data_IF_970591588564
#
_entry.id   IF_970591588564
#
_cell.length_a   1.000
_cell.length_b   1.000
_cell.length_c   1.000
_cell.angle_alpha   90.00
_cell.angle_beta   90.00
_cell.angle_gamma   90.00
#
_symmetry.space_group_name_H-M   'P 1'
#
loop_
_entity.id
_entity.type
_entity.pdbx_description
1 polymer ?
#
# COMPACT_ATOMS: atom_id res chain seq x y z
N UNK A 1 -8.95 3.18 -3.61
CA UNK A 1 -8.75 2.55 -2.28
C UNK A 1 -8.61 3.64 -1.00
N UNK A 2 -9.52 2.97 -0.07
CA UNK A 2 -9.73 3.72 1.41
C UNK A 2 -8.96 3.51 2.31
N UNK A 3 -8.04 4.10 2.83
CA UNK A 3 -6.54 3.44 3.39
C UNK A 3 -6.96 4.22 4.81
N UNK A 4 -6.26 3.47 5.83
CA UNK A 4 -6.38 4.13 7.43
C UNK A 4 -4.45 4.27 7.24
N UNK A 5 -4.42 5.96 7.10
CA UNK A 5 -2.95 5.86 7.04
C UNK A 5 -2.05 6.85 7.98
N UNK A 6 -2.15 5.32 8.96
CA UNK A 6 -1.61 6.38 10.20
C UNK A 6 0.23 5.79 10.02
N UNK A 7 0.90 6.81 10.58
CA UNK A 7 2.74 6.67 10.25
C UNK A 7 3.27 7.06 11.81
N UNK A 8 3.01 7.83 12.48
CA UNK A 8 3.62 8.01 13.66
C UNK A 8 3.58 6.81 14.75
N UNK A 9 2.16 6.61 15.06
CA UNK A 9 2.02 5.61 15.94
C UNK A 9 2.17 4.54 16.09
N UNK A 10 2.53 4.01 14.85
CA UNK A 10 3.63 2.49 14.68
C UNK A 10 2.60 1.28 14.82
N UNK A 11 2.13 1.23 16.28
CA UNK A 11 1.13 -0.34 16.22
C UNK A 11 0.24 0.08 16.19
N UNK A 12 -0.80 -0.31 15.30
CA UNK A 12 -1.69 -0.31 14.95
C UNK A 12 -3.31 -0.76 15.94
N UNK A 13 -2.53 -1.24 16.94
CA UNK A 13 -3.96 -1.59 18.09
C UNK A 13 -4.44 -0.25 18.64
N UNK A 14 -3.59 1.03 18.47
CA UNK A 14 -3.50 2.16 19.73
C UNK A 14 -4.47 3.04 19.00
N UNK A 15 -5.11 2.79 17.97
CA UNK A 15 -6.38 3.20 17.20
C UNK A 15 -7.17 2.22 16.83
N UNK A 16 -7.73 1.13 17.16
CA UNK A 16 -8.17 0.32 16.72
C UNK A 16 -9.58 0.03 17.39
N UNK A 17 -10.34 1.09 17.56
CA UNK A 17 -11.61 1.30 17.87
C UNK A 17 -12.10 2.25 16.80
N UNK A 18 -11.34 3.64 16.77
CA UNK A 18 -11.66 4.29 15.92
C UNK A 18 -11.39 3.49 14.36
N UNK A 19 -10.82 2.54 14.22
CA UNK A 19 -10.65 2.24 12.77
C UNK A 19 -11.56 1.46 12.39
N UNK A 20 -12.03 0.20 13.55
CA UNK A 20 -13.37 -0.27 13.46
C UNK A 20 -14.41 0.27 13.02
N UNK A 21 -14.66 1.63 13.87
CA UNK A 21 -15.75 2.59 12.76
C UNK A 21 -15.55 3.08 12.19
N UNK A 22 -14.79 3.52 11.54
CA UNK A 22 -14.40 4.08 10.25
C UNK A 22 -14.52 3.07 9.30
N UNK A 23 -14.31 1.84 9.49
CA UNK A 23 -13.95 1.12 8.33
C UNK A 23 -15.88 0.29 8.00
N UNK A 24 -16.20 0.15 9.49
CA UNK A 24 -17.35 -0.27 9.26
C UNK A 24 -18.43 0.90 8.48
N UNK A 25 -18.29 2.09 8.66
CA UNK A 25 -19.09 3.19 7.96
C UNK A 25 -18.73 3.36 6.78
N UNK A 26 -17.22 2.75 6.40
CA UNK A 26 -17.21 2.98 4.88
C UNK A 26 -17.59 2.01 3.89
N UNK A 27 -17.04 0.65 4.29
CA UNK A 27 -18.41 -0.47 4.15
C UNK A 27 -19.59 -0.54 4.19
N UNK A 28 -20.40 0.21 4.92
CA UNK A 28 -21.72 0.19 5.01
C UNK A 28 -22.49 1.36 3.63
N UNK A 29 -21.42 2.31 3.71
CA UNK A 29 -21.77 3.33 2.59
C UNK A 29 -21.66 3.20 0.90
N UNK A 30 -20.17 2.12 0.96
CA UNK A 30 -20.17 1.48 -0.47
C UNK A 30 -20.27 0.37 -0.69
N UNK A 31 -21.21 -0.15 0.23
CA UNK A 31 -21.45 -1.81 0.11
C UNK A 31 -21.49 -2.59 -1.59
N UNK A 32 -22.08 -1.61 -1.89
CA UNK A 32 -22.52 -1.59 -3.33
C UNK A 32 -21.60 -1.49 -4.80
N UNK A 33 -20.22 -1.19 -4.01
CA UNK A 33 -19.62 -0.63 -4.79
C UNK A 33 -18.06 -1.75 -5.05
N UNK A 34 -17.98 -2.57 -6.17
CA UNK A 34 -16.85 -3.67 -6.10
C UNK A 34 -15.87 -3.48 -5.91
N UNK A 35 -15.42 -2.00 -6.87
CA UNK A 35 -14.36 -1.00 -7.16
C UNK A 35 -13.39 -0.96 -5.77
N UNK A 36 -14.33 -0.55 -4.88
CA UNK A 36 -13.58 0.16 -3.58
C UNK A 36 -13.12 -1.07 -2.49
N UNK A 37 -11.63 -1.02 -2.58
CA UNK A 37 -10.44 -1.76 -1.79
C UNK A 37 -10.54 -1.10 -0.40
N UNK A 38 -10.27 -1.23 0.41
CA UNK A 38 -9.94 -1.43 2.07
C UNK A 38 -8.86 -1.36 2.51
N UNK A 39 -7.55 -0.26 2.47
CA UNK A 39 -6.42 -1.04 3.05
C UNK A 39 -6.42 -0.41 4.69
N UNK A 40 -6.37 -1.57 5.35
CA UNK A 40 -7.03 -0.96 7.05
C UNK A 40 -5.81 -0.73 7.79
N UNK A 41 -4.98 -0.87 7.42
CA UNK A 41 -3.29 -0.56 7.92
C UNK A 41 -2.24 0.07 7.21
N UNK A 42 -1.81 1.74 7.06
CA UNK A 42 -0.89 1.61 6.13
C UNK A 42 0.55 1.00 6.40
N UNK A 43 0.88 1.54 7.45
CA UNK A 43 2.65 1.38 7.77
C UNK A 43 2.90 1.00 8.95
N UNK A 44 2.42 0.01 9.72
CA UNK A 44 2.45 -0.70 11.03
C UNK A 44 3.71 -1.10 11.15
N UNK A 45 4.62 -0.39 12.16
CA UNK A 45 6.43 0.08 12.65
C UNK A 45 6.67 -0.14 14.15
N UNK A 46 7.27 0.98 14.00
CA UNK A 46 7.69 1.20 15.99
C UNK A 46 7.83 -0.10 16.63
N UNK A 47 8.55 -1.59 16.54
CA UNK A 47 8.42 -2.83 16.72
C UNK A 47 6.73 -3.81 16.58
N UNK A 48 5.64 -3.04 16.44
CA UNK A 48 4.56 -3.75 16.29
C UNK A 48 5.14 -5.64 15.57
N UNK A 49 4.52 -6.28 15.87
CA UNK A 49 4.68 -7.84 15.72
C UNK A 49 3.60 -7.94 14.58
N UNK A 50 3.38 -8.91 13.74
CA UNK A 50 2.43 -9.42 12.93
C UNK A 50 1.59 -9.93 13.51
N UNK A 51 2.04 -11.38 14.78
CA UNK A 51 1.49 -12.52 15.87
C UNK A 51 0.85 -11.49 16.91
N UNK A 52 1.29 -10.46 17.21
CA UNK A 52 1.16 -9.98 18.68
C UNK A 52 0.18 -8.57 18.80
N UNK A 53 0.35 -7.73 17.22
CA UNK A 53 -0.22 -6.56 17.42
C UNK A 53 -1.09 -6.82 15.63
N UNK A 54 -0.82 -6.59 14.70
CA UNK A 54 -1.45 -6.46 13.45
C UNK A 54 -2.13 -7.54 13.09
N UNK A 55 -1.95 -9.07 13.03
CA UNK A 55 -3.09 -9.95 12.70
C UNK A 55 -4.32 -9.85 14.09
N UNK A 56 -4.37 -9.71 15.39
CA UNK A 56 -5.17 -9.13 15.67
C UNK A 56 -6.25 -7.83 15.97
N UNK A 57 -5.54 -6.87 15.30
CA UNK A 57 -5.94 -5.55 14.80
C UNK A 57 -6.74 -5.92 13.41
N UNK A 58 -5.84 -6.37 12.75
CA UNK A 58 -6.52 -6.83 11.09
C UNK A 58 -8.31 -7.67 11.59
N UNK A 59 -7.98 -8.96 12.05
CA UNK A 59 -8.95 -9.46 12.92
C UNK A 59 -9.94 -9.15 13.28
N UNK A 60 -10.31 -7.88 13.98
CA UNK A 60 -11.47 -7.28 14.20
C UNK A 60 -11.66 -5.84 13.13
N UNK A 61 -11.35 -5.38 12.58
CA UNK A 61 -10.96 -4.12 11.40
C UNK A 61 -11.72 -5.06 10.58
N UNK A 62 -11.17 -6.56 10.19
CA UNK A 62 -11.59 -7.32 9.11
C UNK A 62 -13.50 -7.71 9.10
N UNK A 63 -13.48 -7.83 10.69
CA UNK A 63 -15.10 -8.29 11.09
C UNK A 63 -16.24 -7.31 10.90
N UNK A 64 -15.20 -5.96 11.02
CA UNK A 64 -16.20 -4.89 10.83
C UNK A 64 -16.79 -4.47 9.12
N UNK A 65 -15.86 -4.40 8.49
CA UNK A 65 -16.00 -4.31 7.13
C UNK A 65 -16.95 -5.70 6.54
N UNK A 66 -17.06 -7.03 6.72
CA UNK A 66 -17.47 -8.11 6.62
C UNK A 66 -18.77 -7.91 6.62
N UNK A 67 -19.29 -7.63 7.78
CA UNK A 67 -20.57 -6.94 8.22
C UNK A 67 -21.60 -6.06 6.62
N UNK A 68 -20.98 -5.18 5.98
CA UNK A 68 -21.26 -4.26 4.82
C UNK A 68 -20.73 -5.25 3.53
N UNK A 69 -19.70 -5.51 3.63
CA UNK A 69 -18.97 -5.52 1.98
C UNK A 69 -17.68 -6.91 1.82
N UNK A 70 -18.02 -7.54 0.95
CA UNK A 70 -17.21 -8.58 0.36
C UNK A 70 -15.99 -7.70 -0.50
N UNK A 71 -15.69 -6.79 -0.40
CA UNK A 71 -14.68 -5.79 -1.33
C UNK A 71 -13.41 -6.83 -0.51
N UNK A 72 -11.68 -6.01 -1.57
CA UNK A 72 -11.10 -6.63 -1.26
C UNK A 72 -10.41 -6.01 -0.01
N UNK A 73 -9.96 -6.14 0.55
CA UNK A 73 -9.11 -5.54 2.01
C UNK A 73 -7.72 -5.77 1.72
N UNK A 74 -6.80 -4.79 2.19
CA UNK A 74 -5.27 -4.55 1.89
C UNK A 74 -5.04 -4.95 3.26
N UNK A 75 -4.16 -5.60 3.87
CA UNK A 75 -3.29 -5.72 5.12
C UNK A 75 -2.05 -6.05 5.14
N UNK A 76 -1.76 -4.88 5.97
CA UNK A 76 -0.15 -3.93 6.22
C UNK A 76 0.80 -5.58 7.21
N UNK A 77 1.55 -5.19 6.66
CA UNK A 77 2.69 -5.92 7.66
C UNK A 77 3.64 -5.25 8.46
N UNK A 78 4.66 -5.69 9.43
CA UNK A 78 5.52 -4.83 10.30
C UNK A 78 6.63 -4.56 9.57
N UNK A 79 7.24 -3.23 9.73
CA UNK A 79 8.55 -3.10 9.24
C UNK A 79 7.73 -1.92 8.34
N UNK A 80 7.04 -1.03 8.53
CA UNK A 80 6.67 -0.42 7.37
C UNK A 80 5.87 -0.94 5.94
N UNK A 81 4.98 -2.01 6.55
CA UNK A 81 4.83 -2.93 5.09
C UNK A 81 5.48 -3.63 4.49
N UNK A 82 7.27 -3.97 4.89
CA UNK A 82 7.93 -4.61 4.31
C UNK A 82 7.66 -6.48 4.72
N UNK A 83 6.97 -6.69 5.53
CA UNK A 83 7.47 -8.13 6.39
C UNK A 83 6.54 -9.08 6.09
N UNK A 84 6.11 -9.28 4.84
CA UNK A 84 4.66 -9.78 4.21
C UNK A 84 5.33 -11.68 4.29
N UNK A 85 6.28 -11.77 4.05
CA UNK A 85 6.89 -13.04 4.32
C UNK A 85 6.55 -13.58 6.09
N UNK A 86 6.20 -13.00 7.11
CA UNK A 86 5.79 -13.18 8.11
C UNK A 86 4.38 -13.57 8.04
N UNK A 87 3.60 -12.67 7.39
CA UNK A 87 2.30 -12.88 7.84
C UNK A 87 1.85 -14.07 7.11
N UNK A 88 3.00 -14.95 5.68
CA UNK A 88 2.84 -15.78 4.62
C UNK A 88 2.94 -16.94 5.72
N UNK A 89 3.85 -17.07 7.04
CA UNK A 89 3.44 -18.07 8.35
C UNK A 89 2.16 -18.42 8.55
N UNK A 90 1.79 -17.09 9.07
CA UNK A 90 0.18 -17.50 9.63
C UNK A 90 -0.52 -16.43 9.52
N UNK A 91 -1.02 -17.02 8.21
CA UNK A 91 -2.40 -15.35 7.41
C UNK A 91 -3.40 -15.68 8.32
N UNK A 92 -3.85 -14.03 7.97
CA UNK A 92 -5.58 -13.81 8.66
C UNK A 92 -6.42 -14.86 7.50
N UNK A 93 -7.14 -15.88 8.06
CA UNK A 93 -8.21 -16.70 7.51
C UNK A 93 -9.95 -15.62 7.07
N UNK A 94 -9.77 -16.05 5.91
CA UNK A 94 -10.69 -15.09 5.10
C UNK A 94 -10.90 -14.93 3.55
N UNK A 95 -12.34 -15.02 3.33
CA UNK A 95 -12.23 -14.14 1.33
C UNK A 95 -11.90 -12.92 1.05
N UNK A 96 -11.20 -12.86 0.00
CA UNK A 96 -10.63 -11.41 -0.36
C UNK A 96 -9.63 -10.77 0.05
N UNK A 97 -8.58 -11.27 0.74
CA UNK A 97 -7.86 -10.88 1.42
C UNK A 97 -6.39 -10.53 0.91
N UNK A 98 -6.01 -9.58 0.92
CA UNK A 98 -4.55 -9.93 0.23
C UNK A 98 -3.88 -8.23 1.39
N UNK A 99 -2.34 -8.92 1.03
CA UNK A 99 -1.25 -8.37 1.84
C UNK A 99 -0.14 -7.68 1.18
N UNK A 100 -0.53 -6.17 1.36
CA UNK A 100 0.63 -4.80 0.98
C UNK A 100 1.69 -5.42 1.21
N UNK A 101 2.70 -4.98 0.63
CA UNK A 101 4.08 -4.73 0.22
C UNK A 101 4.28 -3.25 -0.06
N UNK A 102 5.11 -2.29 0.44
CA UNK A 102 5.38 -0.98 0.13
C UNK A 102 7.07 -1.30 -0.12
N UNK A 103 7.29 -0.22 -1.10
CA UNK A 103 8.88 -0.20 -1.36
C UNK A 103 9.07 1.47 -2.14
N UNK A 104 10.38 1.89 -1.81
CA UNK A 104 10.83 2.77 -2.92
C UNK A 104 12.02 2.33 -3.46
N UNK A 105 12.36 2.78 -5.04
CA UNK A 105 13.56 2.46 -5.79
C UNK A 105 14.90 2.45 -5.40
N UNK A 106 14.59 3.98 -4.79
CA UNK A 106 15.78 4.70 -4.23
C UNK A 106 16.48 4.07 -3.05
N UNK A 107 15.28 3.43 -2.21
CA UNK A 107 15.95 3.20 -0.83
C UNK A 107 16.28 1.28 -0.57
N UNK A 108 14.80 0.46 -0.99
CA UNK A 108 14.81 -0.99 -1.06
C UNK A 108 15.33 -1.64 -2.05
N UNK A 109 16.32 -2.20 -1.54
CA UNK A 109 17.17 -4.03 -2.96
C UNK A 109 16.39 -4.70 -2.88
N UNK A 110 16.97 -5.86 -3.28
CA UNK A 110 16.69 -7.29 -3.97
C UNK A 110 15.42 -8.22 -2.76
N UNK A 111 16.01 -7.75 -1.35
CA UNK A 111 15.35 -8.26 -0.23
C UNK A 111 13.91 -8.26 -0.46
N UNK A 112 13.06 -6.98 -0.44
CA UNK A 112 11.52 -7.25 -0.39
C UNK A 112 11.17 -8.08 -1.64
N UNK A 113 11.70 -8.30 -2.90
CA UNK A 113 11.15 -9.02 -4.24
C UNK A 113 11.51 -10.07 -3.56
N UNK A 114 12.18 -11.03 -3.04
CA UNK A 114 12.59 -11.88 -1.96
C UNK A 114 11.58 -12.54 -1.36
N UNK A 115 11.36 -11.44 -0.05
CA UNK A 115 9.94 -11.81 0.54
C UNK A 115 8.74 -11.84 -0.25
N UNK A 116 8.60 -11.06 -1.37
CA UNK A 116 7.36 -11.46 -2.21
C UNK A 116 7.32 -12.82 -2.82
N UNK A 117 8.21 -13.21 -2.98
CA UNK A 117 8.48 -14.76 -3.55
C UNK A 117 8.72 -15.32 -2.66
N UNK A 118 9.07 -15.39 -1.47
CA UNK A 118 8.45 -16.41 -0.83
C UNK A 118 7.04 -16.41 0.59
N UNK A 119 6.60 -15.37 0.47
CA UNK A 119 4.77 -14.91 0.63
C UNK A 119 3.93 -15.77 -0.87
N UNK A 120 4.77 -15.47 -1.80
CA UNK A 120 3.79 -16.26 -3.02
C UNK A 120 3.69 -17.79 -2.78
N UNK A 121 5.01 -18.24 -3.08
CA UNK A 121 5.40 -19.71 -2.28
C UNK A 121 4.47 -20.17 -1.42
N UNK A 122 4.24 -19.29 -0.70
CA UNK A 122 2.94 -19.85 0.47
C UNK A 122 1.23 -19.74 0.00
N UNK A 123 1.33 -19.29 -1.16
CA UNK A 123 0.07 -18.66 -1.73
C UNK A 123 -0.48 -17.98 -0.97
N UNK A 124 -0.22 -16.63 -0.49
CA UNK A 124 0.07 -15.31 -0.09
C UNK A 124 -0.71 -14.32 -1.06
N UNK A 125 -2.14 -14.05 -1.13
CA UNK A 125 -2.35 -12.59 -2.52
C UNK A 125 -1.42 -11.57 -2.06
N UNK A 126 -0.92 -11.14 -3.12
CA UNK A 126 -0.09 -9.61 -2.37
C UNK A 126 -0.18 -8.87 -3.19
N UNK A 127 -0.37 -7.86 -2.94
CA UNK A 127 -0.56 -6.40 -3.32
C UNK A 127 0.18 -5.17 -3.48
N UNK A 128 0.52 -4.55 -4.35
CA UNK A 128 1.71 -3.17 -3.63
C UNK A 128 1.01 -1.79 -3.94
N UNK A 129 0.66 -1.71 -2.47
CA UNK A 129 -0.23 -0.87 -2.58
C UNK A 129 0.11 0.76 -2.45
N UNK A 130 1.58 0.97 -2.11
CA UNK A 130 2.31 2.03 -2.10
C UNK A 130 3.19 1.92 -2.52
N UNK A 131 4.29 2.44 -3.59
CA UNK A 131 5.41 2.57 -4.34
C UNK A 131 6.11 3.85 -5.02
N UNK A 132 7.27 4.14 -4.49
CA UNK A 132 7.64 5.56 -4.98
C UNK A 132 9.27 5.34 -5.80
N UNK A 133 9.35 6.18 -6.78
CA UNK A 133 10.86 6.27 -7.99
C UNK A 133 11.59 6.75 -7.16
N UNK A 134 11.67 7.86 -5.70
CA UNK A 134 12.22 8.49 -4.88
C UNK A 134 12.71 7.32 -4.04
N UNK A 135 13.50 7.91 -3.04
CA UNK A 135 13.93 7.62 -1.53
C UNK A 135 12.64 7.29 -0.65
N UNK A 136 12.71 6.59 0.00
CA UNK A 136 11.25 6.55 1.23
C UNK A 136 10.82 7.90 2.06
N UNK A 137 12.20 8.60 2.12
CA UNK A 137 11.61 9.74 2.82
C UNK A 137 10.80 10.77 1.28
N UNK A 138 10.61 10.31 0.35
CA UNK A 138 10.08 11.46 -1.29
C UNK A 138 10.96 12.22 -1.84
N UNK A 139 12.28 12.23 -1.48
CA UNK A 139 13.83 12.74 -1.90
C UNK A 139 14.48 12.09 -2.96
N UNK A 140 15.66 12.72 -2.98
CA UNK A 140 16.91 11.68 -3.90
C UNK A 140 17.04 11.38 -4.94
N UNK A 141 16.06 12.06 -5.96
CA UNK A 141 16.22 12.25 -7.20
C UNK A 141 14.80 10.76 -8.02
N UNK A 142 15.14 10.57 -8.97
CA UNK A 142 14.15 9.39 -9.38
C UNK A 142 14.91 8.30 -10.30
N UNK A 143 14.96 7.22 -9.28
CA UNK A 143 15.50 6.12 -9.96
C UNK A 143 14.91 5.01 -10.77
N UNK A 144 14.93 5.72 -11.96
CA UNK A 144 14.02 4.82 -12.79
C UNK A 144 14.20 3.24 -13.67
N UNK A 145 15.62 3.24 -13.23
CA UNK A 145 16.08 1.85 -13.64
C UNK A 145 16.24 0.61 -12.50
N UNK A 146 15.94 0.92 -11.29
CA UNK A 146 15.49 0.36 -10.31
C UNK A 146 13.93 0.06 -9.85
N UNK A 147 13.03 0.87 -10.28
CA UNK A 147 11.84 1.35 -10.72
C UNK A 147 11.33 0.70 -11.68
N UNK A 148 11.84 0.48 -12.94
CA UNK A 148 11.52 -0.11 -13.96
C UNK A 148 11.54 -1.75 -13.80
N UNK A 149 13.07 -2.11 -13.39
CA UNK A 149 13.27 -3.73 -12.61
C UNK A 149 12.11 -4.16 -12.17
N UNK A 150 11.88 -3.24 -10.64
CA UNK A 150 10.77 -3.84 -9.51
C UNK A 150 9.65 -3.49 -10.46
N UNK A 151 8.72 -2.55 -11.70
CA UNK A 151 7.57 -3.20 -11.93
C UNK A 151 7.51 -4.44 -12.73
N UNK A 152 8.45 -4.42 -13.78
CA UNK A 152 8.64 -5.83 -14.54
C UNK A 152 8.86 -7.28 -13.25
N UNK A 153 9.17 -7.08 -12.39
CA UNK A 153 9.30 -7.78 -11.38
C UNK A 153 7.50 -8.38 -11.10
N UNK A 154 6.74 -7.45 -10.76
CA UNK A 154 5.52 -7.22 -10.01
C UNK A 154 4.53 -8.06 -11.29
N UNK A 155 4.81 -7.59 -12.36
CA UNK A 155 3.97 -7.47 -13.34
C UNK A 155 4.13 -8.98 -14.17
N UNK A 156 5.42 -9.80 -14.15
CA UNK A 156 5.74 -10.96 -14.63
C UNK A 156 5.02 -11.85 -13.24
N UNK A 157 4.30 -11.19 -12.05
CA UNK A 157 4.03 -12.10 -11.01
C UNK A 157 2.08 -11.65 -11.24
N UNK A 158 1.76 -10.81 -12.23
CA UNK A 158 0.05 -10.51 -11.93
C UNK A 158 0.14 -9.80 -10.46
N UNK A 159 1.03 -9.14 -9.87
CA UNK A 159 1.03 -7.98 -8.77
C UNK A 159 0.74 -6.22 -9.41
N UNK A 160 -0.46 -6.36 -8.37
CA UNK A 160 -1.78 -4.86 -8.66
C UNK A 160 -0.68 -4.20 -8.00
N UNK A 161 -0.58 -2.84 -8.50
CA UNK A 161 -0.06 -1.58 -8.12
C UNK A 161 -0.32 -0.29 -7.69
N UNK A 162 -0.27 0.37 -6.99
CA UNK A 162 -0.43 2.19 -6.36
C UNK A 162 1.07 2.58 -6.54
N UNK A 163 1.17 4.16 -7.31
CA UNK A 163 2.25 4.71 -6.79
C UNK A 163 1.51 5.88 -6.01
N UNK A 164 3.20 5.83 -5.05
CA UNK A 164 3.04 7.28 -4.12
C UNK A 164 3.91 8.17 -4.50
N UNK A 165 3.28 9.52 -5.48
CA UNK A 165 2.06 9.63 -5.05
C UNK A 165 1.82 10.71 -6.00
N UNK A 166 0.14 10.91 -6.36
CA UNK A 166 -0.72 12.04 -6.99
C UNK A 166 -0.71 13.54 -6.78
N UNK A 167 0.23 13.86 -6.33
CA UNK A 167 0.44 15.20 -5.49
C UNK A 167 1.33 16.21 -6.37
N UNK A 168 1.15 17.68 -5.96
CA UNK A 168 2.55 18.58 -6.60
C UNK A 168 2.61 19.00 -5.35
N UNK A 169 3.19 18.52 -4.24
CA UNK A 169 4.20 18.51 -3.31
C UNK A 169 5.80 18.70 -3.76
N UNK A 170 6.31 19.70 -3.15
CA UNK A 170 7.66 19.97 -3.67
C UNK A 170 8.67 18.14 -3.15
N UNK A 171 8.50 17.64 -3.18
CA UNK A 171 9.00 16.38 -3.38
C UNK A 171 9.38 15.59 -4.83
N UNK A 172 10.48 14.77 -4.69
CA UNK A 172 10.58 14.29 -5.84
C UNK A 172 9.82 12.80 -6.22
N UNK A 173 8.56 12.49 -5.21
CA UNK A 173 7.84 11.54 -5.14
C UNK A 173 6.50 12.29 -5.91
N UNK A 174 6.41 13.59 -5.37
CA UNK A 174 5.15 13.76 -6.65
C UNK A 174 5.17 13.49 -7.82
N UNK A 175 3.96 13.20 -8.34
CA UNK A 175 3.93 13.01 -9.80
C UNK A 175 3.41 14.33 -10.76
N UNK A 176 2.85 14.97 -9.84
CA UNK A 176 2.64 17.15 -10.42
C UNK A 176 3.74 17.85 -9.99
N UNK A 177 3.86 18.27 -10.96
CA UNK A 177 5.01 19.90 -10.70
C UNK A 177 4.32 20.53 -9.50
N UNK A 178 4.74 21.16 -8.74
CA UNK A 178 4.59 22.50 -7.15
C UNK A 178 3.48 23.08 -7.97
N UNK A 179 2.40 23.59 -7.38
CA UNK A 179 1.48 25.07 -7.81
C UNK A 179 0.40 24.45 -8.96
N UNK A 180 1.02 22.74 -9.24
CA UNK A 180 -0.17 22.53 -10.28
C UNK A 180 -1.61 22.42 -10.25
N UNK A 181 -1.96 22.82 -10.68
CA UNK A 181 -4.10 23.78 -10.77
C UNK A 181 -4.94 22.22 -10.52
N UNK A 182 -5.26 21.80 -9.26
CA UNK A 182 -6.53 20.20 -9.19
C UNK A 182 -7.80 20.79 -9.88
N UNK A 183 -7.78 22.05 -10.37
CA UNK A 183 -9.21 22.37 -11.24
C UNK A 183 -9.02 22.44 -12.59
N UNK A 184 -8.52 21.77 -13.33
CA UNK A 184 -8.09 21.44 -14.52
C UNK A 184 -7.60 20.11 -14.97
N UNK A 185 -8.14 19.99 -16.09
CA UNK A 185 -7.47 18.09 -16.97
C UNK A 185 -6.09 18.68 -16.99
N UNK A 186 -5.01 17.98 -16.37
CA UNK A 186 -3.47 17.81 -15.82
C UNK A 186 -2.87 17.20 -17.95
N UNK A 187 -1.90 18.06 -18.57
CA UNK A 187 -1.15 17.39 -19.08
C UNK A 187 0.21 16.88 -19.38
N UNK A 188 1.12 16.25 -20.69
CA UNK A 188 2.18 16.16 -19.91
C UNK A 188 2.88 16.99 -19.64
N UNK A 189 2.87 18.31 -19.65
CA UNK A 189 3.21 19.89 -18.85
C UNK A 189 2.90 19.65 -17.58
N UNK A 190 2.25 18.92 -17.09
CA UNK A 190 2.46 19.07 -15.94
C UNK A 190 2.87 18.18 -14.72
N UNK A 191 3.16 17.22 -15.41
CA UNK A 191 3.93 15.79 -15.23
C UNK A 191 5.46 16.34 -14.50
N UNK A 192 5.75 16.18 -12.84
CA UNK A 192 7.18 16.31 -12.88
C UNK A 192 7.64 15.11 -13.43
N UNK A 193 9.34 14.75 -12.85
CA UNK A 193 9.69 13.55 -13.74
C UNK A 193 9.24 12.41 -13.10
N UNK A 194 9.04 11.95 -12.07
CA UNK A 194 8.51 11.23 -11.30
C UNK A 194 7.36 10.55 -11.87
N UNK A 195 5.99 11.95 -12.41
CA UNK A 195 5.07 11.81 -12.98
C UNK A 195 4.76 10.96 -14.42
N UNK A 196 6.26 11.59 -14.72
CA UNK A 196 6.40 11.31 -16.67
C UNK A 196 6.86 9.53 -16.49
N UNK A 197 7.28 9.43 -15.76
CA UNK A 197 8.23 8.01 -16.08
C UNK A 197 6.53 6.68 -14.86
N UNK A 198 6.21 7.23 -13.82
CA UNK A 198 5.16 6.89 -13.86
C UNK A 198 3.93 6.57 -15.25
N UNK A 199 3.77 7.85 -15.53
CA UNK A 199 2.54 7.73 -16.67
C UNK A 199 2.84 6.68 -17.50
N UNK A 200 4.02 6.62 -18.00
CA UNK A 200 4.37 6.30 -18.78
C UNK A 200 4.49 4.60 -18.95
N UNK A 201 4.32 4.19 -17.79
CA UNK A 201 3.81 2.52 -17.28
C UNK A 201 2.36 1.57 -17.56
N UNK A 202 1.47 2.40 -17.73
CA UNK A 202 0.26 2.43 -18.22
C UNK A 202 0.04 2.17 -19.32
#
# INVERSE_FOLDING_TARGET
IIDWHILSDGNPMSHVKEAEAFFSEMARRYQDRPEVIYEICNEPNGGAAWSKDIKPYAQRVVKAIRQHSKGIILIGSSTWSQDIHLAAQDPLEGENLMYTLHFYAGTHGKELRDRIDQALAKGLPVFVSEWGVSRADGSGGVFQKEAAERLDFLQKRGISWANWSLCDKNETAAALKPGTPATRAWTAADLSESGKFVFGRF
#
